data_IF_486972415185
#
_entry.id   IF_486972415185
#
_cell.length_a   1.000
_cell.length_b   1.000
_cell.length_c   1.000
_cell.angle_alpha   90.00
_cell.angle_beta   90.00
_cell.angle_gamma   90.00
#
_symmetry.space_group_name_H-M   'P 1'
#
loop_
_entity.id
_entity.type
_entity.pdbx_description
1 polymer ?
#
# COMPACT_ATOMS: atom_id res chain seq x y z
N UNK A 1 -47.86 44.94 32.80
CA UNK A 1 -47.14 44.80 31.78
C UNK A 1 -47.58 43.39 31.34
N UNK A 2 -48.43 42.95 30.53
CA UNK A 2 -48.64 41.74 29.94
C UNK A 2 -47.24 41.62 28.54
N UNK A 3 -46.55 40.36 28.70
CA UNK A 3 -45.48 39.58 27.67
C UNK A 3 -46.74 39.08 26.74
N UNK A 4 -46.84 39.91 25.62
CA UNK A 4 -47.52 38.85 24.29
C UNK A 4 -45.91 38.41 24.08
N UNK A 5 -45.66 36.82 23.94
CA UNK A 5 -44.94 36.19 23.32
C UNK A 5 -45.44 36.17 21.99
N UNK A 6 -44.95 36.39 20.64
CA UNK A 6 -44.99 36.20 19.58
C UNK A 6 -44.66 34.68 19.38
N UNK A 7 -45.62 34.07 18.47
CA UNK A 7 -45.16 32.76 17.80
C UNK A 7 -44.86 32.66 16.90
N UNK A 8 -43.45 31.97 17.35
CA UNK A 8 -41.96 31.99 16.20
C UNK A 8 -42.92 31.83 15.49
N UNK A 9 -41.99 32.06 14.05
CA UNK A 9 -42.22 31.79 12.39
C UNK A 9 -42.43 30.25 12.38
N UNK A 10 -43.48 29.85 11.40
CA UNK A 10 -43.36 28.49 11.26
C UNK A 10 -42.58 28.24 10.43
N UNK A 11 -41.78 27.74 10.54
CA UNK A 11 -41.05 27.22 9.35
C UNK A 11 -41.74 26.11 9.06
N UNK A 12 -41.91 26.57 7.54
CA UNK A 12 -43.08 25.49 6.58
C UNK A 12 -42.34 24.55 6.09
N UNK A 13 -42.31 23.34 6.82
CA UNK A 13 -42.05 21.93 6.37
C UNK A 13 -42.81 21.15 5.33
N UNK A 14 -42.09 20.71 4.26
CA UNK A 14 -43.02 20.26 3.18
C UNK A 14 -44.10 19.33 3.50
N UNK A 15 -45.10 19.55 2.60
CA UNK A 15 -46.10 18.62 2.71
C UNK A 15 -45.96 17.12 3.56
N UNK A 16 -45.78 16.65 4.83
CA UNK A 16 -45.45 14.94 5.00
C UNK A 16 -46.97 14.35 4.40
N UNK A 17 -46.41 13.16 4.25
CA UNK A 17 -47.30 12.22 3.62
C UNK A 17 -47.95 11.73 4.77
N UNK A 18 -49.02 11.32 4.60
CA UNK A 18 -50.24 10.99 5.86
C UNK A 18 -49.60 9.72 6.66
N UNK A 19 -48.78 9.02 5.95
CA UNK A 19 -47.94 8.48 6.93
C UNK A 19 -46.87 8.57 7.99
N UNK A 20 -46.31 9.76 7.11
CA UNK A 20 -45.15 10.08 7.99
C UNK A 20 -45.84 11.15 9.34
N UNK A 21 -47.28 11.79 8.57
CA UNK A 21 -48.21 12.86 10.07
C UNK A 21 -48.72 11.84 10.98
N UNK A 22 -49.12 10.47 10.90
CA UNK A 22 -49.52 9.58 11.60
C UNK A 22 -48.27 9.33 12.56
N UNK A 23 -46.76 9.11 11.87
CA UNK A 23 -45.76 8.38 12.99
C UNK A 23 -45.53 9.43 13.76
N UNK A 24 -45.61 10.86 12.92
CA UNK A 24 -45.16 12.00 13.55
C UNK A 24 -45.79 12.18 15.30
N UNK A 25 -46.98 12.18 15.08
CA UNK A 25 -48.52 12.44 15.85
C UNK A 25 -47.87 11.38 16.96
N UNK A 26 -47.80 9.63 16.36
CA UNK A 26 -47.73 8.91 17.72
C UNK A 26 -46.54 9.10 18.40
N UNK A 27 -45.63 9.98 17.78
CA UNK A 27 -44.62 9.66 18.67
C UNK A 27 -44.61 11.16 19.88
N UNK A 28 -44.88 12.07 19.04
CA UNK A 28 -45.28 13.31 20.15
C UNK A 28 -46.09 12.96 21.37
N UNK A 29 -47.05 11.96 21.40
CA UNK A 29 -48.16 11.61 22.10
C UNK A 29 -47.11 10.12 22.92
N UNK A 30 -45.91 9.92 22.55
CA UNK A 30 -45.43 8.37 23.37
C UNK A 30 -44.02 9.09 23.61
N UNK A 31 -43.18 10.23 23.18
CA UNK A 31 -42.06 10.80 24.05
C UNK A 31 -42.72 11.64 25.46
N UNK A 32 -42.20 10.94 26.69
CA UNK A 32 -42.01 12.39 27.80
C UNK A 32 -41.28 13.84 27.52
N UNK A 33 -42.79 14.50 28.29
CA UNK A 33 -42.50 15.94 27.83
C UNK A 33 -40.83 16.46 28.37
N UNK A 34 -40.08 16.15 28.86
CA UNK A 34 -38.80 15.88 29.19
C UNK A 34 -37.69 15.15 28.77
N UNK A 35 -37.13 15.01 27.78
CA UNK A 35 -36.15 14.22 27.11
C UNK A 35 -35.04 13.95 28.12
N UNK A 36 -34.77 12.81 28.27
CA UNK A 36 -33.82 12.02 29.70
C UNK A 36 -32.63 12.14 28.31
N UNK A 37 -32.37 13.26 29.07
CA UNK A 37 -30.61 13.71 28.58
C UNK A 37 -29.68 13.00 29.43
N UNK A 38 -29.71 12.35 30.60
CA UNK A 38 -28.80 11.38 31.24
C UNK A 38 -28.30 9.88 30.33
N UNK A 39 -26.98 10.29 30.36
CA UNK A 39 -25.88 9.29 29.26
C UNK A 39 -26.49 8.01 30.50
N UNK A 40 -26.94 6.72 30.41
CA UNK A 40 -26.84 6.04 30.62
C UNK A 40 -24.92 5.40 31.67
N UNK A 41 -25.04 4.87 32.42
CA UNK A 41 -23.87 4.65 32.70
C UNK A 41 -22.99 3.06 31.86
N UNK A 42 -21.91 3.35 31.48
CA UNK A 42 -20.83 2.20 30.61
C UNK A 42 -21.75 1.11 31.68
N UNK A 43 -21.98 -0.22 30.33
CA UNK A 43 -21.97 -1.73 30.91
C UNK A 43 -21.23 -1.97 31.75
N UNK A 44 -21.55 -2.63 32.52
CA UNK A 44 -19.83 -3.08 33.44
C UNK A 44 -19.77 -4.40 32.53
N UNK A 45 -17.57 -3.91 33.24
CA UNK A 45 -17.00 -4.49 32.30
C UNK A 45 -17.23 -5.79 32.09
N UNK A 46 -16.63 -6.62 30.39
CA UNK A 46 -17.23 -7.86 30.26
C UNK A 46 -15.76 -8.54 31.06
N UNK A 47 -16.02 -9.39 31.93
CA UNK A 47 -15.04 -10.33 32.67
C UNK A 47 -14.71 -11.14 31.89
N UNK A 48 -14.02 -11.32 30.70
CA UNK A 48 -13.43 -12.46 29.80
C UNK A 48 -11.92 -12.32 30.02
N UNK A 49 -11.56 -13.45 30.44
CA UNK A 49 -10.18 -13.87 31.40
C UNK A 49 -9.49 -13.45 30.58
N UNK A 50 -9.35 -13.63 29.27
CA UNK A 50 -8.84 -13.51 28.13
C UNK A 50 -8.11 -11.89 27.96
N UNK A 51 -9.21 -11.25 28.33
CA UNK A 51 -8.57 -9.94 28.03
C UNK A 51 -8.45 -9.12 28.94
N UNK A 52 -7.73 -9.74 30.17
CA UNK A 52 -7.50 -8.53 31.42
C UNK A 52 -5.79 -8.54 31.12
N UNK A 53 -4.87 -9.15 29.83
CA UNK A 53 -3.82 -8.92 29.69
C UNK A 53 -4.31 -7.61 28.49
N UNK A 54 -5.31 -7.41 27.95
CA UNK A 54 -5.00 -6.54 26.66
C UNK A 54 -5.84 -4.92 27.07
N UNK A 55 -6.09 -5.23 28.48
CA UNK A 55 -7.06 -4.30 29.52
C UNK A 55 -5.63 -3.69 30.02
N UNK A 56 -4.88 -3.88 30.47
CA UNK A 56 -3.79 -3.80 31.54
C UNK A 56 -2.81 -2.65 29.95
N UNK A 57 -2.25 -3.25 28.85
CA UNK A 57 -1.88 -2.26 27.51
C UNK A 57 -2.60 -0.93 27.82
N UNK A 58 -4.14 -1.05 27.46
CA UNK A 58 -4.78 -0.26 27.66
C UNK A 58 -4.48 1.05 28.47
N UNK A 59 -4.55 0.65 29.83
CA UNK A 59 -4.16 1.52 31.03
C UNK A 59 -3.39 1.59 31.19
N UNK A 60 -1.96 1.57 30.38
CA UNK A 60 -1.13 1.93 30.19
C UNK A 60 -0.69 2.90 29.12
N UNK A 61 -1.15 2.83 28.04
CA UNK A 61 -1.73 3.97 27.02
C UNK A 61 -2.39 5.09 27.12
N UNK A 62 -3.34 5.07 28.09
CA UNK A 62 -4.02 5.75 28.39
C UNK A 62 -3.36 6.55 29.58
N UNK A 63 -2.30 5.96 30.33
CA UNK A 63 -1.50 6.94 31.29
C UNK A 63 -0.56 7.76 29.98
N UNK A 64 -0.07 6.86 29.32
CA UNK A 64 1.32 7.59 28.91
C UNK A 64 0.41 9.42 28.05
N UNK A 65 -0.91 8.66 27.85
CA UNK A 65 -1.26 9.75 26.98
C UNK A 65 -1.62 11.45 27.55
N UNK A 66 -2.08 10.80 29.11
CA UNK A 66 -2.43 11.93 30.18
C UNK A 66 -1.58 12.60 30.35
N UNK A 67 -0.45 12.23 30.14
CA UNK A 67 1.15 13.10 30.59
C UNK A 67 1.09 14.28 29.68
N UNK A 68 0.98 15.04 30.05
CA UNK A 68 0.22 16.36 29.38
C UNK A 68 1.78 17.07 29.47
N UNK A 69 2.80 16.66 30.26
CA UNK A 69 4.02 17.35 30.35
C UNK A 69 4.97 17.16 28.75
N UNK A 70 4.78 15.73 28.48
CA UNK A 70 6.04 15.24 27.55
C UNK A 70 4.51 14.19 26.40
N UNK A 71 4.14 14.42 25.38
CA UNK A 71 3.00 13.55 25.26
C UNK A 71 3.90 12.83 24.27
N UNK A 72 4.64 11.66 24.65
CA UNK A 72 5.11 10.66 24.07
C UNK A 72 4.51 9.92 23.18
N UNK A 73 4.28 10.61 21.65
CA UNK A 73 3.97 9.72 20.90
C UNK A 73 4.04 8.48 20.63
N UNK A 74 3.45 7.28 20.63
CA UNK A 74 3.51 6.31 20.70
C UNK A 74 4.28 5.76 19.24
N UNK A 75 4.46 6.05 18.29
CA UNK A 75 4.55 5.90 17.05
C UNK A 75 5.87 6.46 17.14
N UNK A 76 6.63 7.46 17.31
CA UNK A 76 7.91 8.42 17.65
C UNK A 76 8.80 7.36 18.67
N UNK A 77 8.00 7.13 19.71
CA UNK A 77 8.52 5.77 20.52
C UNK A 77 9.30 4.73 19.82
N UNK A 78 8.16 3.89 19.25
CA UNK A 78 8.40 2.70 17.92
C UNK A 78 9.58 3.14 17.51
N UNK A 79 9.48 4.66 16.45
CA UNK A 79 10.48 4.38 15.91
C UNK A 79 12.26 4.59 16.21
N UNK A 80 12.09 5.14 17.27
CA UNK A 80 13.48 5.53 18.12
C UNK A 80 13.39 4.23 19.30
N UNK A 81 13.16 2.96 18.98
CA UNK A 81 13.13 2.00 19.73
C UNK A 81 14.01 0.98 19.05
N UNK A 82 15.32 0.63 19.94
CA UNK A 82 16.20 -0.38 19.15
C UNK A 82 15.99 -1.77 18.83
N UNK A 83 14.83 -2.09 19.31
CA UNK A 83 14.09 -3.40 18.95
C UNK A 83 13.64 -3.14 17.56
N UNK A 84 12.90 -2.33 17.05
CA UNK A 84 12.66 -2.10 15.92
C UNK A 84 13.65 -1.80 14.77
N UNK A 85 14.77 -1.54 15.05
CA UNK A 85 15.83 -1.05 14.22
C UNK A 85 16.67 -2.70 13.56
N UNK A 86 16.77 -3.64 14.09
CA UNK A 86 17.22 -4.73 13.72
C UNK A 86 16.19 -5.32 12.42
N UNK A 87 16.69 -5.33 11.20
CA UNK A 87 16.26 -5.43 9.95
C UNK A 87 15.64 -7.33 9.95
N UNK A 88 16.30 -7.93 11.09
CA UNK A 88 15.86 -9.38 10.70
C UNK A 88 14.53 -9.88 11.71
N UNK A 89 14.05 -8.34 12.44
CA UNK A 89 12.95 -8.68 13.57
C UNK A 89 11.88 -8.62 12.62
N UNK A 90 11.96 -7.62 11.79
CA UNK A 90 10.86 -7.94 10.68
C UNK A 90 10.67 -8.94 10.18
N UNK A 91 11.06 -9.84 9.46
CA UNK A 91 10.75 -11.14 9.17
C UNK A 91 10.30 -11.95 9.91
N UNK A 92 10.81 -12.12 11.41
CA UNK A 92 10.45 -12.98 12.28
C UNK A 92 8.99 -12.55 12.65
N UNK A 93 8.64 -11.16 12.36
CA UNK A 93 7.29 -10.67 12.53
C UNK A 93 5.93 -10.93 11.29
N UNK A 94 6.53 -10.81 10.88
CA UNK A 94 5.85 -11.47 9.03
C UNK A 94 5.53 -12.57 8.86
N UNK A 95 6.55 -14.06 9.37
CA UNK A 95 6.55 -15.11 9.86
C UNK A 95 5.39 -15.38 11.05
N UNK A 96 4.98 -14.92 12.06
CA UNK A 96 4.44 -15.03 13.20
C UNK A 96 3.13 -14.28 12.53
N UNK A 97 2.60 -13.41 11.74
CA UNK A 97 1.88 -13.27 11.11
C UNK A 97 0.91 -14.21 9.87
N UNK A 98 1.91 -14.94 9.86
CA UNK A 98 1.72 -15.86 8.78
C UNK A 98 2.19 -15.44 7.17
N UNK A 99 2.99 -14.14 7.00
CA UNK A 99 3.20 -13.09 5.50
C UNK A 99 4.54 -13.46 5.79
N UNK A 100 5.38 -14.82 5.72
CA UNK A 100 6.51 -14.80 5.39
C UNK A 100 6.53 -14.21 4.15
N UNK A 101 8.14 -13.50 4.21
CA UNK A 101 8.52 -13.18 2.47
C UNK A 101 9.69 -13.60 1.91
N UNK A 102 9.94 -15.04 2.64
CA UNK A 102 10.75 -16.05 2.15
C UNK A 102 10.25 -16.46 0.58
N UNK A 103 10.63 -16.31 -0.50
CA UNK A 103 10.31 -16.64 -1.97
C UNK A 103 11.17 -18.26 -1.65
N UNK A 104 11.42 -19.20 -1.16
CA UNK A 104 11.57 -20.53 -0.94
C UNK A 104 11.72 -20.83 -2.78
N UNK A 105 12.76 -21.32 -3.61
CA UNK A 105 12.29 -22.31 -5.02
C UNK A 105 11.72 -23.15 -4.74
N UNK A 106 10.13 -23.24 -4.93
CA UNK A 106 9.35 -24.20 -4.54
C UNK A 106 7.97 -24.17 -4.29
N UNK A 107 8.11 -23.24 -2.91
CA UNK A 107 7.03 -23.47 -2.81
C UNK A 107 6.10 -21.74 -2.54
N UNK A 108 4.90 -22.15 -3.47
CA UNK A 108 3.96 -20.45 -3.56
C UNK A 108 3.23 -19.85 -2.09
N UNK A 109 3.82 -20.86 -1.37
CA UNK A 109 3.08 -20.12 -0.09
C UNK A 109 3.91 -18.84 0.42
N UNK A 110 4.80 -18.46 -0.21
CA UNK A 110 5.57 -17.22 0.33
C UNK A 110 4.86 -16.32 -0.18
N UNK A 111 3.51 -16.05 -0.33
CA UNK A 111 2.91 -14.78 -1.55
C UNK A 111 1.63 -14.06 -0.15
N UNK A 112 1.66 -14.75 0.92
CA UNK A 112 0.12 -14.07 1.81
C UNK A 112 0.28 -12.45 1.94
N UNK A 113 2.04 -12.10 1.68
CA UNK A 113 1.52 -10.49 1.69
C UNK A 113 1.33 -10.17 0.47
N UNK A 114 1.23 -10.19 -0.42
CA UNK A 114 0.84 -9.86 -1.85
C UNK A 114 -0.74 -10.96 -2.22
N UNK A 115 -1.34 -11.50 -1.45
CA UNK A 115 -2.40 -12.18 -1.93
C UNK A 115 -3.76 -11.49 -1.53
N UNK A 116 -4.02 -11.95 -2.80
CA UNK A 116 -5.52 -10.64 -3.13
C UNK A 116 -6.83 -11.64 -2.66
N UNK A 117 -7.65 -10.94 -2.11
CA UNK A 117 -9.54 -11.11 -1.56
C UNK A 117 -10.07 -12.08 -3.06
N UNK A 118 -9.33 -12.05 -3.89
CA UNK A 118 -10.25 -12.36 -4.93
C UNK A 118 -9.55 -14.13 -5.79
N UNK A 119 -10.66 -14.96 -5.92
CA UNK A 119 -10.23 -16.15 -6.02
C UNK A 119 -9.33 -16.31 -7.16
N UNK A 120 -9.05 -17.60 -6.95
CA UNK A 120 -8.30 -18.16 -7.59
C UNK A 120 -8.54 -18.77 -9.17
N UNK A 121 -9.69 -18.79 -9.64
CA UNK A 121 -10.26 -18.48 -10.39
C UNK A 121 -9.80 -17.02 -11.49
N UNK A 122 -9.98 -16.58 -10.79
CA UNK A 122 -9.71 -14.45 -11.71
C UNK A 122 -8.12 -14.63 -11.37
N UNK A 123 -7.31 -14.75 -10.34
CA UNK A 123 -6.03 -14.39 -10.26
C UNK A 123 -4.80 -15.32 -9.57
N UNK A 124 -4.81 -16.37 -10.22
CA UNK A 124 -3.18 -17.29 -9.59
C UNK A 124 -1.84 -16.46 -9.61
N UNK A 125 -1.38 -16.18 -7.95
CA UNK A 125 -0.22 -15.68 -7.92
C UNK A 125 1.12 -16.38 -8.03
N UNK A 126 0.58 -17.80 -8.84
CA UNK A 126 1.43 -19.22 -8.94
C UNK A 126 1.45 -19.60 -10.35
N UNK A 127 0.42 -19.38 -11.29
CA UNK A 127 0.48 -19.46 -12.63
C UNK A 127 1.37 -18.73 -14.08
N UNK A 128 2.25 -18.25 -13.15
CA UNK A 128 3.07 -17.55 -13.96
C UNK A 128 4.05 -18.35 -14.70
N UNK A 129 4.32 -18.18 -15.90
CA UNK A 129 5.70 -18.72 -16.48
C UNK A 129 6.93 -19.06 -16.24
N UNK A 130 8.11 -19.86 -15.73
CA UNK A 130 9.46 -19.72 -15.12
C UNK A 130 10.29 -18.25 -15.25
N UNK A 131 10.05 -18.06 -16.48
CA UNK A 131 10.93 -16.80 -17.07
C UNK A 131 10.29 -15.28 -16.66
N UNK A 132 8.64 -15.37 -16.40
CA UNK A 132 8.42 -14.18 -15.33
C UNK A 132 8.74 -14.16 -13.95
N UNK A 133 9.58 -14.76 -13.20
CA UNK A 133 9.72 -14.80 -12.20
C UNK A 133 11.37 -14.08 -11.97
N UNK A 134 11.43 -13.67 -10.86
CA UNK A 134 12.50 -12.24 -10.44
C UNK A 134 13.96 -13.59 -10.88
N UNK A 135 13.79 -14.29 -10.43
CA UNK A 135 15.39 -14.75 -10.62
C UNK A 135 15.66 -14.97 -12.22
N UNK A 136 15.04 -15.80 -12.99
CA UNK A 136 15.02 -15.77 -14.15
C UNK A 136 14.85 -14.33 -15.09
N UNK A 137 13.78 -13.84 -14.96
CA UNK A 137 13.90 -12.26 -15.68
C UNK A 137 15.04 -11.85 -15.58
N UNK A 138 15.98 -11.02 -14.54
CA UNK A 138 16.94 -10.80 -13.59
C UNK A 138 18.58 -11.92 -14.79
N UNK A 139 17.97 -12.94 -14.83
CA UNK A 139 19.21 -13.87 -15.36
C UNK A 139 19.05 -13.20 -17.41
N UNK A 140 18.08 -13.18 -17.66
CA UNK A 140 17.82 -12.98 -18.99
C UNK A 140 18.34 -11.38 -18.87
N UNK A 141 17.49 -10.30 -18.03
CA UNK A 141 18.14 -9.00 -18.56
C UNK A 141 19.80 -9.12 -18.37
N UNK A 142 20.67 -9.71 -17.51
CA UNK A 142 22.11 -10.02 -17.82
C UNK A 142 22.33 -10.05 -18.80
N UNK A 143 21.61 -11.40 -19.32
CA UNK A 143 22.44 -11.86 -20.65
C UNK A 143 22.11 -10.97 -21.86
N UNK A 144 21.43 -10.33 -21.64
CA UNK A 144 20.60 -9.33 -23.06
C UNK A 144 21.48 -8.44 -23.28
N UNK A 145 22.17 -7.58 -21.86
CA UNK A 145 23.18 -6.54 -21.45
C UNK A 145 24.01 -7.06 -22.24
N UNK A 146 24.55 -8.41 -22.07
CA UNK A 146 25.85 -8.67 -22.17
C UNK A 146 25.92 -8.80 -23.43
N UNK A 147 25.02 -9.21 -24.21
CA UNK A 147 24.79 -9.59 -25.93
C UNK A 147 24.81 -8.43 -26.46
N UNK A 148 23.91 -6.73 -26.14
CA UNK A 148 24.28 -5.82 -26.68
C UNK A 148 25.83 -4.98 -26.18
N UNK A 149 26.60 -4.99 -25.25
CA UNK A 149 27.92 -4.88 -24.94
C UNK A 149 28.57 -5.75 -26.32
N UNK A 150 28.55 -6.74 -25.94
CA UNK A 150 29.63 -7.52 -27.40
C UNK A 150 28.93 -7.37 -28.83
N UNK A 151 27.51 -6.59 -29.30
CA UNK A 151 27.33 -6.18 -30.37
C UNK A 151 27.90 -4.64 -30.73
N UNK A 152 28.03 -4.21 -29.93
CA UNK A 152 28.55 -2.93 -29.74
C UNK A 152 30.26 -2.69 -30.55
N UNK A 153 30.90 -3.77 -30.60
CA UNK A 153 31.88 -4.02 -30.93
C UNK A 153 32.01 -4.34 -32.40
N UNK A 154 30.59 -5.03 -32.79
CA UNK A 154 30.57 -5.65 -34.49
C UNK A 154 30.06 -4.46 -35.32
N UNK A 155 30.77 -4.57 -36.31
CA UNK A 155 31.09 -3.84 -37.66
C UNK A 155 29.82 -3.90 -38.07
N UNK A 156 28.62 -2.93 -38.39
CA UNK A 156 27.48 -3.17 -38.91
C UNK A 156 27.61 -3.04 -39.99
N UNK A 157 27.24 -4.04 -40.74
CA UNK A 157 27.17 -4.55 -42.27
C UNK A 157 25.60 -3.37 -43.02
N UNK A 158 26.23 -2.47 -43.47
CA UNK A 158 24.87 -1.85 -44.23
C UNK A 158 24.76 -2.07 -45.67
N UNK A 159 23.45 -2.98 -45.78
CA UNK A 159 23.36 -3.59 -47.26
C UNK A 159 22.79 -2.38 -47.62
N UNK A 160 23.43 -2.23 -49.37
CA UNK A 160 23.33 -1.18 -50.28
C UNK A 160 22.46 -2.18 -51.23
N UNK A 161 21.19 -0.96 -51.38
CA UNK A 161 19.80 -1.73 -51.86
C UNK A 161 20.29 -1.39 -53.24
N UNK A 162 20.76 -2.25 -54.43
CA UNK A 162 21.24 -2.43 -55.64
C UNK A 162 20.25 -2.21 -57.00
N UNK A 163 20.32 -1.50 -57.50
CA UNK A 163 20.03 -1.68 -58.56
C UNK A 163 20.13 -0.37 -59.45
N UNK A 164 20.79 0.30 -60.28
CA UNK A 164 22.36 -0.83 -60.97
C UNK A 164 23.02 0.14 -61.87
N UNK A 165 23.93 -0.71 -63.14
CA UNK A 165 24.40 -0.27 -63.92
C UNK A 165 26.08 -0.28 -63.26
N UNK A 166 27.06 -0.86 -63.61
CA UNK A 166 28.45 -1.31 -63.08
C UNK A 166 29.28 -0.48 -63.72
N UNK A 167 30.33 0.07 -62.68
CA UNK A 167 31.93 0.48 -63.87
C UNK A 167 33.08 -0.29 -62.86
N UNK A 168 33.72 -1.20 -63.08
CA UNK A 168 34.89 -1.86 -62.68
C UNK A 168 36.41 -0.68 -62.00
N UNK A 169 36.62 -1.27 -60.45
CA UNK A 169 37.96 -1.19 -60.52
C UNK A 169 38.60 0.31 -60.35
N UNK A 170 39.02 0.76 -58.69
CA UNK A 170 40.62 1.48 -58.61
C UNK A 170 40.42 1.01 -57.29
N UNK A 171 41.78 0.23 -56.66
CA UNK A 171 42.29 0.47 -55.35
C UNK A 171 42.34 1.31 -54.42
N UNK A 172 41.68 1.05 -53.43
CA UNK A 172 41.99 2.20 -52.42
C UNK A 172 42.88 1.47 -51.19
N UNK A 173 44.33 1.87 -51.07
CA UNK A 173 44.69 1.30 -50.03
C UNK A 173 44.63 1.85 -48.75
N UNK A 174 44.93 0.72 -47.77
CA UNK A 174 44.61 0.98 -46.46
C UNK A 174 45.81 2.47 -45.43
N UNK A 175 44.86 3.55 -45.51
CA UNK A 175 45.60 4.98 -44.85
C UNK A 175 45.62 4.45 -43.11
N UNK A 176 46.38 4.17 -42.50
CA UNK A 176 46.76 3.71 -41.40
C UNK A 176 46.84 5.18 -40.67
N UNK A 177 45.37 5.15 -39.95
CA UNK A 177 45.66 6.32 -38.88
C UNK A 177 46.20 6.23 -37.35
N UNK A 178 47.66 6.47 -37.06
CA UNK A 178 47.84 6.62 -36.16
C UNK A 178 47.43 7.57 -34.88
N UNK A 179 46.21 7.13 -34.27
CA UNK A 179 45.73 7.51 -33.13
C UNK A 179 46.89 7.87 -32.19
N UNK A 180 47.55 8.80 -31.60
CA UNK A 180 47.79 9.62 -30.95
C UNK A 180 46.65 9.82 -29.79
N UNK A 181 46.10 9.09 -28.80
CA UNK A 181 45.56 9.64 -27.18
C UNK A 181 46.47 10.89 -26.69
N UNK A 182 45.38 11.73 -26.39
CA UNK A 182 45.92 12.54 -25.57
C UNK A 182 46.02 12.42 -23.74
N UNK A 183 45.87 11.13 -23.56
CA UNK A 183 46.27 10.71 -22.11
C UNK A 183 47.49 9.81 -21.70
N UNK A 184 48.96 10.29 -22.57
CA UNK A 184 50.48 10.13 -22.04
C UNK A 184 50.93 11.95 -21.75
N UNK A 185 50.92 11.81 -21.02
CA UNK A 185 51.59 13.14 -20.46
C UNK A 185 51.22 13.14 -18.70
#
# INVERSE_FOLDING_TARGET
MAFLSEPGAADSDPPRSPYSTARALARDLTLPAVPDMAIPPSPPPTQHADMTSLNAKFDTFLKLKRRAADPAHFNSRIGASSALRNPALMDKLLGFVGMETEFSEGDAAGTAQYGTTVGSDVWDPAGFPEWAYRGALRRAQERGTRERERARGEPVQFVSSGAGAGVEAAGAAPVRFDRRTMFDT
#
